data_IF_101802688171
#
_entry.id   IF_101802688171
#
_cell.length_a   1.000
_cell.length_b   1.000
_cell.length_c   1.000
_cell.angle_alpha   90.00
_cell.angle_beta   90.00
_cell.angle_gamma   90.00
#
_symmetry.space_group_name_H-M   'P 1'
#
loop_
_entity.id
_entity.type
_entity.pdbx_description
1 polymer ?
#
# COMPACT_ATOMS: atom_id res chain seq x y z
N UNK A 1 -28.74 -16.37 -31.41
CA UNK A 1 -27.95 -15.90 -29.97
C UNK A 1 -28.51 -17.16 -28.91
N UNK A 2 -27.01 -17.39 -28.68
CA UNK A 2 -25.83 -15.94 -28.18
C UNK A 2 -24.90 -17.20 -27.29
N UNK A 3 -23.53 -17.77 -27.50
CA UNK A 3 -23.23 -18.36 -26.72
C UNK A 3 -22.56 -17.91 -26.17
N UNK A 4 -22.11 -17.83 -24.93
CA UNK A 4 -20.82 -17.94 -24.08
C UNK A 4 -21.20 -17.25 -22.50
N UNK A 5 -20.96 -17.58 -21.45
CA UNK A 5 -20.82 -17.28 -20.80
C UNK A 5 -19.51 -17.59 -19.98
N UNK A 6 -18.13 -17.44 -20.71
CA UNK A 6 -16.79 -17.90 -20.39
C UNK A 6 -16.40 -17.43 -18.89
N UNK A 7 -16.35 -18.72 -18.08
CA UNK A 7 -16.31 -18.89 -16.60
C UNK A 7 -14.53 -18.45 -16.71
N UNK A 8 -14.33 -17.37 -16.99
CA UNK A 8 -12.48 -16.54 -16.71
C UNK A 8 -12.45 -16.75 -15.95
N UNK A 9 -11.75 -17.69 -15.08
CA UNK A 9 -11.43 -18.00 -13.99
C UNK A 9 -10.86 -16.32 -13.41
N UNK A 10 -11.23 -15.90 -12.61
CA UNK A 10 -10.68 -14.44 -12.02
C UNK A 10 -9.27 -15.11 -11.44
N UNK A 11 -8.63 -14.85 -11.84
CA UNK A 11 -6.85 -14.19 -11.33
C UNK A 11 -7.71 -13.49 -10.29
N UNK A 12 -6.85 -14.19 -8.92
CA UNK A 12 -7.70 -13.23 -7.84
C UNK A 12 -6.58 -12.13 -8.03
N UNK A 13 -7.78 -11.27 -7.96
CA UNK A 13 -7.62 -10.02 -8.09
C UNK A 13 -6.80 -9.26 -7.32
N UNK A 14 -5.58 -9.07 -7.83
CA UNK A 14 -4.56 -9.03 -7.02
C UNK A 14 -4.59 -7.33 -6.09
N UNK A 15 -4.34 -7.78 -4.89
CA UNK A 15 -4.55 -6.92 -3.72
C UNK A 15 -3.57 -5.87 -4.34
N UNK A 16 -4.58 -4.44 -4.09
CA UNK A 16 -3.66 -3.05 -4.57
C UNK A 16 -2.34 -2.85 -3.76
N UNK A 17 -2.28 -3.27 -2.35
CA UNK A 17 -0.72 -3.38 -2.00
C UNK A 17 0.01 -4.15 -2.54
N UNK A 18 0.19 -5.42 -3.18
CA UNK A 18 0.29 -6.43 -4.11
C UNK A 18 1.45 -5.37 -5.23
N UNK A 19 0.27 -4.37 -5.93
CA UNK A 19 0.60 -3.69 -7.15
C UNK A 19 1.76 -2.63 -6.42
N UNK A 20 1.35 -2.01 -5.38
CA UNK A 20 2.16 -0.71 -4.56
C UNK A 20 3.59 -1.65 -4.30
N UNK A 21 3.72 -2.73 -4.11
CA UNK A 21 5.22 -3.26 -3.74
C UNK A 21 5.31 -3.95 -5.21
N UNK A 22 5.32 -4.03 -6.19
CA UNK A 22 5.77 -4.82 -7.42
C UNK A 22 5.98 -3.32 -8.12
N UNK A 23 5.09 -1.88 -8.03
CA UNK A 23 6.32 -0.83 -8.40
C UNK A 23 7.22 -0.65 -7.84
N UNK A 24 6.77 -0.56 -6.56
CA UNK A 24 8.19 -0.19 -5.39
C UNK A 24 9.28 -1.08 -5.89
N UNK A 25 9.12 -2.25 -6.40
CA UNK A 25 10.61 -3.01 -6.69
C UNK A 25 11.67 -2.97 -8.02
N UNK A 26 10.90 -1.87 -9.15
CA UNK A 26 11.29 -1.15 -10.16
C UNK A 26 11.52 0.09 -9.93
N UNK A 27 10.70 0.90 -9.34
CA UNK A 27 10.50 2.33 -9.30
C UNK A 27 11.54 3.05 -8.03
N UNK A 28 12.49 3.99 -8.45
CA UNK A 28 13.43 4.54 -8.15
C UNK A 28 13.38 6.01 -7.64
N UNK A 29 12.69 6.35 -8.76
CA UNK A 29 12.65 8.19 -8.65
C UNK A 29 11.80 8.69 -8.14
N UNK A 30 12.47 9.43 -6.98
CA UNK A 30 11.99 9.97 -5.76
C UNK A 30 10.50 11.05 -6.02
N UNK A 31 10.50 11.43 -6.91
CA UNK A 31 8.90 12.17 -7.72
C UNK A 31 7.87 11.64 -7.32
N UNK A 32 8.24 10.09 -8.77
CA UNK A 32 7.15 9.26 -8.37
C UNK A 32 6.99 8.45 -7.31
N UNK A 33 8.49 7.68 -6.41
CA UNK A 33 7.81 7.72 -4.67
C UNK A 33 6.77 8.51 -4.46
N UNK A 34 6.88 10.13 -4.04
CA UNK A 34 5.73 10.77 -3.74
C UNK A 34 4.79 10.73 -4.14
N UNK A 35 4.35 10.66 -5.01
CA UNK A 35 2.88 10.54 -6.02
C UNK A 35 2.82 9.05 -5.24
N UNK A 36 3.62 7.98 -5.23
CA UNK A 36 2.86 6.57 -5.34
C UNK A 36 2.39 6.29 -3.56
N UNK A 37 3.35 7.44 -2.90
CA UNK A 37 3.01 7.77 -1.40
C UNK A 37 1.45 8.31 -1.13
N UNK A 38 1.77 9.49 -1.65
CA UNK A 38 0.00 10.45 -1.61
C UNK A 38 -1.09 9.97 -2.16
N UNK A 39 -1.37 8.94 -2.62
CA UNK A 39 -2.23 8.40 -3.24
C UNK A 39 -2.39 7.13 -3.24
N UNK A 40 -1.99 5.86 -4.03
CA UNK A 40 -2.14 4.59 -4.39
C UNK A 40 -1.90 4.06 -2.91
N UNK A 41 -0.78 4.60 -2.44
CA UNK A 41 -0.28 4.11 -0.62
C UNK A 41 -1.63 4.57 0.40
N UNK A 42 -2.10 5.66 0.39
CA UNK A 42 -3.10 6.38 1.17
C UNK A 42 -4.02 5.62 1.12
N UNK A 43 -4.78 5.57 -0.02
CA UNK A 43 -5.95 4.75 -0.78
C UNK A 43 -6.02 3.67 -0.02
N UNK A 44 -5.44 2.77 -0.18
CA UNK A 44 -5.03 1.20 0.36
C UNK A 44 -4.91 0.99 2.54
N UNK A 45 -4.52 2.32 2.80
CA UNK A 45 -4.89 2.33 4.12
C UNK A 45 -6.04 1.99 5.51
N UNK A 46 -5.95 1.13 5.60
CA UNK A 46 -7.58 0.54 6.22
C UNK A 46 -6.86 -0.07 7.50
N UNK A 47 -8.33 -0.54 8.50
CA UNK A 47 -8.45 -1.13 9.31
C UNK A 47 -8.17 -2.43 8.68
N UNK A 48 -8.73 -2.93 7.61
CA UNK A 48 -8.81 -4.13 6.44
C UNK A 48 -7.69 -4.68 6.23
N UNK A 49 -6.59 -3.58 5.97
CA UNK A 49 -4.91 -3.17 5.45
C UNK A 49 -3.60 -3.41 6.17
N UNK A 50 -4.14 -3.00 7.18
CA UNK A 50 -3.28 -2.70 8.40
C UNK A 50 -1.87 -3.84 8.42
N UNK A 51 -2.44 -4.68 9.14
CA UNK A 51 -2.46 -6.48 9.66
C UNK A 51 -0.88 -6.88 8.52
N UNK A 52 -1.54 -6.36 7.20
CA UNK A 52 -0.61 -6.39 5.81
C UNK A 52 0.24 -5.40 5.70
N UNK A 53 0.38 -4.27 5.71
CA UNK A 53 1.05 -3.29 5.59
C UNK A 53 2.21 -3.10 6.73
N UNK A 54 1.88 -4.01 7.97
CA UNK A 54 2.60 -4.04 9.45
C UNK A 54 3.87 -5.27 9.12
N UNK A 55 3.06 -6.56 8.24
CA UNK A 55 3.88 -7.27 7.81
C UNK A 55 4.77 -7.05 6.73
N UNK A 56 4.13 -6.32 5.95
CA UNK A 56 5.42 -6.30 4.82
C UNK A 56 6.39 -4.88 5.23
N UNK A 57 6.15 -4.26 5.89
CA UNK A 57 6.70 -2.81 6.60
C UNK A 57 8.34 -3.27 7.50
N UNK A 58 7.59 -4.79 8.13
CA UNK A 58 8.56 -5.20 8.90
C UNK A 58 9.98 -6.31 8.33
N UNK A 59 9.33 -6.61 6.78
CA UNK A 59 10.83 -7.22 5.99
C UNK A 59 11.25 -6.61 4.69
N UNK A 60 10.68 -5.11 4.39
CA UNK A 60 10.84 -4.60 3.50
C UNK A 60 11.09 -2.71 3.79
N UNK A 61 12.37 -2.51 3.97
CA UNK A 61 12.78 -1.17 3.80
C UNK A 61 12.34 -0.10 3.26
N UNK A 62 12.29 -0.38 2.04
CA UNK A 62 11.77 0.56 1.05
C UNK A 62 10.67 0.67 1.66
N UNK A 63 9.64 0.00 1.87
CA UNK A 63 8.31 -0.08 1.84
C UNK A 63 7.63 0.91 3.29
N UNK A 64 8.66 0.48 4.40
CA UNK A 64 8.74 1.38 5.74
C UNK A 64 9.08 2.70 5.36
N UNK A 65 9.88 3.11 4.15
CA UNK A 65 10.26 4.57 4.11
C UNK A 65 8.98 5.21 3.34
N UNK A 66 8.61 3.88 2.46
CA UNK A 66 7.64 4.77 1.45
C UNK A 66 6.77 4.90 2.31
N UNK A 67 5.95 4.70 3.25
CA UNK A 67 5.07 4.85 4.37
C UNK A 67 5.30 6.21 4.98
N UNK A 68 6.58 6.84 5.21
CA UNK A 68 6.85 7.95 5.57
C UNK A 68 6.53 9.29 4.99
N UNK A 69 6.00 9.05 3.81
CA UNK A 69 5.39 10.25 2.75
C UNK A 69 4.00 10.14 2.30
N UNK A 70 3.53 9.56 3.51
CA UNK A 70 1.96 8.65 3.08
C UNK A 70 0.89 10.00 3.81
N UNK A 71 -0.05 10.29 3.97
CA UNK A 71 -0.62 11.44 4.53
C UNK A 71 -2.36 10.87 5.00
N UNK A 72 -2.01 9.89 6.29
CA UNK A 72 -3.08 9.14 6.86
C UNK A 72 -3.97 9.84 7.90
N UNK A 73 -4.52 11.07 8.00
CA UNK A 73 -5.08 12.24 8.57
C UNK A 73 -6.42 11.39 9.15
N UNK A 74 -7.19 10.53 7.51
CA UNK A 74 -8.50 10.10 8.10
C UNK A 74 -9.21 8.72 7.92
N UNK A 75 -7.71 7.92 8.79
CA UNK A 75 -7.39 6.87 8.91
C UNK A 75 -8.20 6.43 10.83
N UNK A 76 -9.07 6.03 10.97
CA UNK A 76 -9.08 5.98 12.55
C UNK A 76 -7.92 5.89 13.20
N UNK A 77 -7.93 5.75 14.47
CA UNK A 77 -6.90 6.31 15.68
C UNK A 77 -6.34 4.83 15.71
N UNK A 78 -6.78 3.86 15.75
CA UNK A 78 -6.17 2.43 15.82
C UNK A 78 -5.15 2.36 14.60
N UNK A 79 -5.89 2.63 13.44
CA UNK A 79 -5.15 2.77 12.27
C UNK A 79 -3.56 4.03 12.26
N UNK A 80 -3.86 5.15 12.61
CA UNK A 80 -3.23 5.62 12.70
C UNK A 80 -1.94 5.69 13.75
N UNK A 81 -2.34 4.77 15.06
CA UNK A 81 -1.44 4.33 15.74
C UNK A 81 -0.23 3.56 15.52
N UNK A 82 -1.05 2.67 15.06
CA UNK A 82 -0.02 1.58 14.21
C UNK A 82 0.86 2.03 13.02
N UNK A 83 0.38 3.31 12.46
CA UNK A 83 1.36 3.81 11.11
C UNK A 83 2.49 4.53 11.68
N UNK A 84 2.17 5.15 12.93
CA UNK A 84 3.24 5.84 13.48
C UNK A 84 3.86 5.16 14.14
N UNK A 85 3.99 4.06 14.89
CA UNK A 85 5.21 3.29 15.45
C UNK A 85 5.94 2.31 14.56
N UNK A 86 5.53 2.09 13.22
CA UNK A 86 6.22 2.00 11.90
C UNK A 86 6.79 2.53 11.35
N UNK A 87 6.48 4.18 10.86
CA UNK A 87 7.07 5.16 10.52
C UNK A 87 8.54 5.61 11.70
N UNK A 88 7.73 5.88 12.41
CA UNK A 88 8.88 6.77 13.71
C UNK A 88 9.53 7.48 13.12
N UNK A 89 10.88 7.68 13.14
CA UNK A 89 11.22 9.14 12.61
C UNK A 89 11.71 9.50 11.12
N UNK A 90 10.90 8.53 10.37
CA UNK A 90 11.17 8.54 8.84
C UNK A 90 9.75 9.04 8.34
N UNK A 91 9.61 10.08 8.53
CA UNK A 91 8.82 11.49 7.39
C UNK A 91 9.47 12.08 6.52
N UNK A 92 8.85 12.24 5.51
CA UNK A 92 9.20 13.11 4.70
C UNK A 92 8.15 13.73 3.72
#
# INVERSE_FOLDING_TARGET
MGPTNDTGLLEPRRDRVDRILEILKIEANPVLLSLLAAGPLEDVISAGTIDRIEREARVNERFRDLLGGVWYYRAPDDVRTRLDALIGESRW
#
